data_IF_686649480093
#
_entry.id   IF_686649480093
#
_cell.length_a   1.000
_cell.length_b   1.000
_cell.length_c   1.000
_cell.angle_alpha   90.00
_cell.angle_beta   90.00
_cell.angle_gamma   90.00
#
_symmetry.space_group_name_H-M   'P 1'
#
loop_
_entity.id
_entity.type
_entity.pdbx_description
1 polymer ?
#
# COMPACT_ATOMS: atom_id res chain seq x y z
N UNK A 1 -0.19 -0.84 -1.30
CA UNK A 1 -0.41 -0.44 -2.70
C UNK A 1 0.84 0.26 -3.55
N UNK A 2 1.58 0.08 -4.35
CA UNK A 2 2.53 1.58 -5.23
C UNK A 2 2.04 1.09 -6.67
N UNK A 3 1.95 2.23 -7.08
CA UNK A 3 1.87 2.63 -8.66
C UNK A 3 3.47 2.86 -9.05
N UNK A 4 3.93 2.12 -9.75
CA UNK A 4 5.14 2.02 -10.06
C UNK A 4 5.11 2.33 -11.74
N UNK A 5 6.00 3.77 -11.96
CA UNK A 5 6.27 3.78 -13.57
C UNK A 5 7.41 3.97 -14.21
N UNK A 6 8.23 3.20 -14.65
CA UNK A 6 9.12 3.18 -15.26
C UNK A 6 9.49 3.60 -17.01
N UNK A 7 10.49 4.24 -17.36
CA UNK A 7 10.59 4.81 -18.71
C UNK A 7 11.97 3.66 -19.23
N UNK A 8 11.78 3.42 -20.27
CA UNK A 8 12.13 1.95 -20.66
C UNK A 8 13.13 2.69 -21.82
N UNK A 9 14.49 2.05 -21.92
CA UNK A 9 15.59 2.73 -22.99
C UNK A 9 15.12 2.19 -24.17
N UNK A 10 15.79 2.67 -25.09
CA UNK A 10 16.09 1.80 -26.63
C UNK A 10 16.36 0.61 -26.44
N UNK A 11 15.84 -0.16 -27.36
CA UNK A 11 16.22 -1.71 -27.11
C UNK A 11 15.68 -2.95 -26.23
N UNK A 12 15.17 -2.20 -24.78
CA UNK A 12 14.76 -3.25 -23.55
C UNK A 12 13.42 -2.99 -23.65
N UNK A 13 12.50 -2.02 -24.56
CA UNK A 13 11.05 -2.92 -24.43
C UNK A 13 10.39 -4.15 -24.30
N UNK A 14 11.39 -4.95 -25.23
CA UNK A 14 10.40 -6.26 -25.26
C UNK A 14 11.10 -7.41 -23.68
N UNK A 15 12.12 -7.08 -23.24
CA UNK A 15 12.91 -7.53 -21.59
C UNK A 15 11.79 -7.34 -20.79
N UNK A 16 10.98 -5.88 -20.61
CA UNK A 16 10.77 -5.06 -19.39
C UNK A 16 9.36 -5.82 -19.67
N UNK A 17 8.75 -6.07 -21.09
CA UNK A 17 7.16 -6.40 -21.38
C UNK A 17 7.44 -8.48 -20.95
N UNK A 18 8.55 -8.74 -20.98
CA UNK A 18 8.76 -10.38 -20.80
C UNK A 18 8.80 -10.69 -19.18
N UNK A 19 9.77 -9.44 -18.52
CA UNK A 19 9.63 -9.87 -16.96
C UNK A 19 8.36 -9.56 -16.20
N UNK A 20 7.35 -8.44 -16.65
CA UNK A 20 5.90 -8.18 -16.39
C UNK A 20 5.40 -9.16 -16.23
N UNK A 21 4.87 -9.93 -17.88
CA UNK A 21 4.46 -11.42 -18.00
C UNK A 21 4.66 -12.37 -17.33
N UNK A 22 6.19 -12.50 -16.92
CA UNK A 22 6.22 -13.80 -16.07
C UNK A 22 5.91 -13.83 -14.72
N UNK A 23 5.70 -12.27 -14.39
CA UNK A 23 5.00 -12.17 -13.23
C UNK A 23 4.03 -11.88 -13.31
N UNK A 24 3.33 -12.15 -13.66
CA UNK A 24 1.71 -12.00 -13.83
C UNK A 24 0.87 -10.81 -13.89
N UNK A 25 2.30 -9.52 -14.21
CA UNK A 25 2.06 -8.07 -13.69
C UNK A 25 0.92 -7.47 -14.69
N UNK A 26 0.02 -6.92 -14.65
CA UNK A 26 -0.96 -6.36 -15.50
C UNK A 26 -0.25 -4.54 -15.92
N UNK A 27 0.05 -4.03 -17.08
CA UNK A 27 0.49 -2.85 -17.40
C UNK A 27 0.01 -1.79 -18.32
N UNK A 28 0.07 -0.70 -18.26
CA UNK A 28 -0.45 -0.21 -18.99
C UNK A 28 1.61 0.53 -20.35
N UNK A 29 1.73 0.66 -21.42
CA UNK A 29 2.26 0.80 -22.02
C UNK A 29 2.23 2.00 -23.10
N UNK A 30 2.84 3.11 -22.68
CA UNK A 30 2.63 4.03 -23.22
C UNK A 30 4.08 3.91 -24.80
N UNK A 31 4.08 4.74 -25.66
CA UNK A 31 5.41 5.61 -26.41
C UNK A 31 5.53 6.52 -26.43
N UNK A 32 7.06 6.85 -25.72
CA UNK A 32 7.60 7.78 -25.70
C UNK A 32 7.97 8.60 -26.65
N UNK A 33 7.50 9.98 -27.18
CA UNK A 33 7.85 10.69 -28.40
C UNK A 33 8.74 11.66 -28.77
N UNK A 34 8.96 12.50 -27.32
CA UNK A 34 10.36 12.95 -26.89
C UNK A 34 11.23 12.95 -27.23
N UNK A 35 11.98 12.34 -27.96
CA UNK A 35 13.16 11.85 -28.65
C UNK A 35 14.90 11.65 -27.61
N UNK A 36 13.94 11.30 -26.57
CA UNK A 36 15.45 11.27 -25.42
C UNK A 36 16.09 9.51 -25.88
N UNK A 37 16.87 9.19 -25.00
CA UNK A 37 17.16 7.88 -25.24
C UNK A 37 16.10 6.55 -24.58
N UNK A 38 15.01 6.52 -24.31
CA UNK A 38 14.06 6.50 -24.06
C UNK A 38 12.61 6.01 -25.11
N UNK A 39 12.43 5.04 -25.28
CA UNK A 39 11.12 4.50 -26.59
C UNK A 39 9.93 4.30 -25.75
N UNK A 40 9.85 4.14 -24.37
CA UNK A 40 8.28 4.31 -24.00
C UNK A 40 7.97 4.25 -22.16
N UNK A 41 7.14 4.64 -22.31
CA UNK A 41 6.77 4.63 -20.48
C UNK A 41 5.69 3.52 -20.22
N UNK A 42 6.21 2.58 -19.47
CA UNK A 42 5.40 1.40 -18.70
C UNK A 42 4.91 1.90 -17.32
N UNK A 43 3.80 1.43 -17.09
CA UNK A 43 3.40 1.82 -15.75
C UNK A 43 3.01 0.54 -15.08
N UNK A 44 2.57 0.13 -13.57
CA UNK A 44 1.60 -1.24 -13.17
C UNK A 44 1.82 -0.95 -12.17
N UNK A 45 0.89 -1.65 -11.34
CA UNK A 45 0.38 -1.48 -9.82
C UNK A 45 1.07 -2.68 -9.27
N UNK A 46 1.39 -2.57 -8.21
CA UNK A 46 2.42 -3.25 -7.36
C UNK A 46 1.86 -3.37 -6.00
N UNK A 47 1.86 -4.86 -4.98
CA UNK A 47 1.27 -5.08 -3.58
C UNK A 47 2.72 -4.46 -3.13
N UNK A 48 2.70 -3.87 -1.92
CA UNK A 48 4.17 -3.15 -1.33
C UNK A 48 5.09 -4.03 -1.14
N UNK A 49 4.87 -5.44 -1.02
CA UNK A 49 6.06 -6.55 -0.76
C UNK A 49 6.88 -6.98 -2.09
N UNK A 50 6.28 -6.44 -3.26
CA UNK A 50 6.17 -6.96 -4.96
C UNK A 50 7.44 -5.87 -5.03
N UNK A 51 7.34 -4.58 -4.77
CA UNK A 51 8.01 -3.50 -5.45
C UNK A 51 9.71 -3.66 -5.45
N UNK A 52 10.42 -4.16 -4.36
CA UNK A 52 11.59 -4.19 -4.20
C UNK A 52 11.85 -5.78 -4.97
N UNK A 53 11.84 -6.74 -5.01
CA UNK A 53 11.60 -7.69 -6.14
C UNK A 53 11.39 -7.73 -7.13
N UNK A 54 10.51 -7.27 -7.90
CA UNK A 54 10.49 -6.96 -9.29
C UNK A 54 10.99 -5.09 -10.03
N UNK A 55 11.51 -4.51 -8.31
CA UNK A 55 12.55 -3.71 -9.97
C UNK A 55 14.10 -4.26 -9.75
N UNK A 56 14.17 -5.50 -9.09
CA UNK A 56 15.73 -6.12 -9.05
C UNK A 56 15.50 -7.07 -10.29
N UNK A 57 14.71 -7.75 -10.54
CA UNK A 57 14.05 -8.41 -12.00
C UNK A 57 14.13 -7.28 -13.32
N UNK A 58 13.78 -6.37 -12.86
CA UNK A 58 13.99 -5.31 -13.83
C UNK A 58 15.36 -4.64 -14.51
N UNK A 59 16.26 -4.40 -13.27
CA UNK A 59 17.34 -3.97 -13.54
C UNK A 59 17.84 -5.28 -13.84
N UNK A 60 18.27 -6.74 -13.71
CA UNK A 60 18.20 -8.17 -14.40
C UNK A 60 18.22 -7.68 -15.76
N UNK A 61 17.23 -7.30 -16.09
CA UNK A 61 16.90 -7.02 -17.91
C UNK A 61 17.18 -5.86 -18.24
N UNK A 62 18.24 -5.11 -17.71
CA UNK A 62 18.88 -4.20 -17.83
C UNK A 62 18.15 -2.67 -17.83
N UNK A 63 17.33 -2.29 -17.46
CA UNK A 63 16.76 -1.37 -16.86
C UNK A 63 17.82 -0.61 -15.38
N UNK A 64 19.20 -0.23 -16.19
CA UNK A 64 20.10 0.50 -15.26
C UNK A 64 19.56 1.64 -14.02
N UNK A 65 20.28 1.84 -12.90
CA UNK A 65 19.87 2.77 -12.33
C UNK A 65 19.56 4.14 -12.79
N UNK A 66 19.64 4.66 -13.97
CA UNK A 66 19.64 5.97 -14.63
C UNK A 66 18.66 6.12 -15.14
N UNK A 67 17.40 4.81 -15.51
CA UNK A 67 16.13 4.63 -15.90
C UNK A 67 15.95 5.59 -14.78
N UNK A 68 14.61 6.80 -15.56
CA UNK A 68 13.73 7.04 -14.61
C UNK A 68 12.66 6.59 -14.42
N UNK A 69 12.49 6.07 -12.57
CA UNK A 69 11.63 5.62 -11.77
C UNK A 69 11.01 5.93 -11.58
N UNK A 70 9.57 6.12 -11.13
CA UNK A 70 8.72 6.51 -10.54
C UNK A 70 7.98 5.65 -9.54
N UNK A 71 8.09 5.84 -7.87
CA UNK A 71 6.95 4.78 -6.99
C UNK A 71 6.02 6.04 -6.44
N UNK A 72 4.58 5.48 -6.87
CA UNK A 72 3.78 6.85 -6.43
C UNK A 72 2.52 5.59 -4.99
N UNK A 73 2.21 6.04 -4.02
CA UNK A 73 1.59 5.50 -3.44
C UNK A 73 0.01 5.44 -4.31
N UNK A 74 -0.92 4.63 -4.58
CA UNK A 74 -1.88 4.21 -4.83
C UNK A 74 -2.85 3.54 -3.81
N UNK A 75 -3.89 4.62 -3.31
CA UNK A 75 -4.98 4.67 -2.48
C UNK A 75 -6.12 3.06 -2.62
N UNK A 76 -6.46 3.08 -4.42
CA UNK A 76 -7.10 1.80 -4.75
C UNK A 76 -6.68 1.03 -5.72
N UNK A 77 -6.62 -0.25 -6.28
CA UNK A 77 -6.77 -0.45 -7.25
C UNK A 77 -7.19 -1.78 -7.73
N UNK A 78 -8.45 -1.71 -8.73
CA UNK A 78 -9.38 -2.83 -9.05
C UNK A 78 -8.73 -3.55 -10.00
N UNK A 79 -8.32 -4.49 -9.99
CA UNK A 79 -7.99 -6.06 -10.89
C UNK A 79 -7.55 -7.31 -10.05
N UNK A 80 -8.28 -8.10 -11.47
CA UNK A 80 -8.28 -9.69 -10.71
C UNK A 80 -6.73 -10.15 -10.96
N UNK A 81 -6.27 -9.44 -11.47
CA UNK A 81 -4.73 -10.12 -12.03
C UNK A 81 -4.30 -9.40 -10.54
N UNK A 82 -4.09 -7.90 -9.98
CA UNK A 82 -3.74 -7.40 -8.73
C UNK A 82 -3.99 -8.52 -7.69
N UNK A 83 -5.36 -8.62 -7.65
CA UNK A 83 -5.79 -9.47 -6.30
C UNK A 83 -5.21 -10.89 -6.40
N UNK A 84 -4.82 -11.55 -7.21
CA UNK A 84 -3.89 -12.55 -7.35
C UNK A 84 -2.46 -12.62 -7.24
N UNK A 85 -1.77 -11.39 -7.96
CA UNK A 85 -0.79 -10.72 -7.29
C UNK A 85 -0.32 -10.67 -5.64
N UNK A 86 -0.81 -10.13 -5.19
CA UNK A 86 -1.16 -9.38 -3.93
C UNK A 86 -1.06 -11.28 -2.98
N UNK A 87 -2.14 -12.43 -3.27
CA UNK A 87 -1.99 -13.18 -3.10
C UNK A 87 -0.55 -13.87 -3.46
N UNK A 88 -0.04 -13.67 -4.18
CA UNK A 88 1.22 -14.94 -4.16
C UNK A 88 2.26 -14.43 -3.77
N UNK A 89 2.57 -12.74 -3.06
CA UNK A 89 3.61 -12.29 -2.64
C UNK A 89 3.23 -12.01 -0.83
N UNK A 90 1.75 -12.51 -0.77
CA UNK A 90 1.43 -13.04 0.64
C UNK A 90 2.06 -14.26 0.57
N UNK A 91 1.83 -15.20 0.08
CA UNK A 91 2.14 -16.83 -0.03
C UNK A 91 3.49 -17.16 0.22
N UNK A 92 4.40 -16.31 -1.06
CA UNK A 92 5.66 -16.80 -0.90
C UNK A 92 6.66 -16.03 0.50
N UNK A 93 6.14 -15.32 1.26
CA UNK A 93 6.25 -14.79 2.19
C UNK A 93 6.22 -15.86 3.45
N UNK A 94 5.72 -16.87 3.19
CA UNK A 94 5.34 -18.17 4.63
C UNK A 94 6.74 -18.71 4.76
N UNK A 95 8.12 -17.98 5.40
CA UNK A 95 8.91 -18.66 6.29
C UNK A 95 7.68 -18.83 7.77
N UNK A 96 7.20 -19.97 8.03
CA UNK A 96 6.69 -20.30 8.64
C UNK A 96 6.99 -20.22 10.13
N UNK A 97 7.39 -18.78 10.51
CA UNK A 97 7.01 -19.20 12.61
C UNK A 97 7.17 -16.94 12.53
N UNK A 98 7.63 -16.41 11.84
CA UNK A 98 7.74 -15.01 11.95
C UNK A 98 6.23 -14.62 10.75
N UNK A 99 5.62 -13.93 11.20
CA UNK A 99 4.76 -12.86 10.50
C UNK A 99 5.66 -11.96 10.81
N UNK A 100 5.78 -11.42 9.19
CA UNK A 100 6.48 -10.47 8.95
C UNK A 100 6.43 -8.98 9.48
N UNK A 101 7.64 -8.26 9.72
CA UNK A 101 7.49 -6.77 11.11
C UNK A 101 6.69 -6.17 10.19
N UNK A 102 6.74 -6.11 8.69
CA UNK A 102 6.69 -5.41 7.58
C UNK A 102 4.98 -5.41 7.69
N UNK A 103 4.24 -6.89 7.48
CA UNK A 103 2.67 -6.76 7.41
C UNK A 103 2.33 -6.50 8.86
N UNK A 104 3.05 -7.21 9.91
CA UNK A 104 2.32 -6.30 11.32
C UNK A 104 2.07 -5.14 11.13
N UNK A 105 3.00 -4.10 10.74
CA UNK A 105 2.92 -2.78 10.60
C UNK A 105 2.37 -2.61 9.43
N UNK A 106 2.32 -3.30 8.51
CA UNK A 106 1.38 -2.26 6.84
C UNK A 106 -0.33 -2.71 7.96
N UNK A 107 -0.32 -3.97 8.44
CA UNK A 107 -1.71 -4.12 9.24
C UNK A 107 -2.28 -2.96 9.82
N UNK A 108 -1.16 -2.47 10.87
CA UNK A 108 -1.87 -1.88 12.24
C UNK A 108 -1.62 -0.29 11.31
N UNK A 109 -0.79 -0.05 10.57
CA UNK A 109 -1.27 1.45 9.56
C UNK A 109 -2.57 1.10 8.36
N UNK A 110 -2.86 0.28 8.67
CA UNK A 110 -4.20 0.28 7.48
C UNK A 110 -5.70 0.83 8.03
N UNK A 111 -5.50 0.32 10.07
CA UNK A 111 -6.28 0.21 10.70
C UNK A 111 -6.29 2.07 11.22
N UNK A 112 -5.47 2.80 10.80
CA UNK A 112 -5.80 4.05 11.65
C UNK A 112 -5.86 4.99 10.20
N UNK A 113 -7.22 5.24 11.17
CA UNK A 113 -8.42 6.42 10.55
C UNK A 113 -7.29 7.83 10.04
N UNK A 114 -7.94 8.51 9.44
CA UNK A 114 -7.31 10.18 8.98
C UNK A 114 -7.20 10.70 9.99
N UNK A 115 -6.07 11.85 10.57
CA UNK A 115 -6.02 12.71 11.32
C UNK A 115 -7.24 13.19 11.84
N UNK A 116 -7.72 13.81 10.64
CA UNK A 116 -9.08 14.92 10.90
C UNK A 116 -10.28 13.54 11.10
N UNK A 117 -10.20 12.66 10.59
CA UNK A 117 -11.60 12.00 11.70
C UNK A 117 -11.43 11.27 13.09
N UNK A 118 -10.06 11.05 13.07
CA UNK A 118 -9.68 10.52 14.40
C UNK A 118 -10.16 11.79 15.41
N UNK A 119 -9.75 13.21 15.20
CA UNK A 119 -9.73 14.21 15.76
C UNK A 119 -11.17 14.81 16.31
N UNK A 120 -11.96 14.61 14.80
CA UNK A 120 -13.44 14.56 15.32
C UNK A 120 -14.39 13.48 16.35
N UNK A 121 -13.97 12.94 15.47
CA UNK A 121 -14.70 11.43 16.24
C UNK A 121 -14.59 11.31 18.03
N UNK A 122 -13.21 11.83 17.94
CA UNK A 122 -12.76 11.38 19.16
C UNK A 122 -13.44 13.10 20.11
N UNK A 123 -13.15 13.99 19.90
CA UNK A 123 -14.18 15.04 20.19
C UNK A 123 -15.39 14.73 20.09
N UNK A 124 -16.16 14.64 19.68
CA UNK A 124 -17.92 14.11 19.10
C UNK A 124 -18.24 12.40 20.38
N UNK A 125 -17.57 11.79 20.54
CA UNK A 125 -17.24 10.49 21.70
C UNK A 125 -16.78 11.72 23.27
N UNK A 126 -15.98 12.22 23.16
CA UNK A 126 -16.17 12.81 24.73
C UNK A 126 -17.35 13.55 25.42
N UNK A 127 -17.78 14.91 24.21
CA UNK A 127 -19.12 15.58 24.88
C UNK A 127 -20.30 14.24 24.53
N UNK A 128 -20.61 13.27 23.88
CA UNK A 128 -21.55 12.24 24.22
C UNK A 128 -21.54 11.52 24.96
N UNK A 129 -20.13 11.47 26.04
CA UNK A 129 -19.89 10.15 26.79
C UNK A 129 -20.43 11.40 28.55
N UNK A 130 -19.81 12.94 28.13
CA UNK A 130 -19.93 13.87 29.08
C UNK A 130 -21.21 13.84 29.61
N UNK A 131 -22.19 14.09 28.14
CA UNK A 131 -23.59 14.07 28.04
C UNK A 131 -24.55 13.07 28.92
N UNK A 132 -24.14 11.43 28.84
CA UNK A 132 -24.46 10.69 29.16
C UNK A 132 -24.06 10.56 30.67
N UNK A 133 -22.96 11.00 31.21
CA UNK A 133 -22.98 11.19 32.42
C UNK A 133 -23.63 12.32 33.30
N UNK A 134 -23.92 13.07 32.50
CA UNK A 134 -24.93 14.60 33.33
C UNK A 134 -26.48 14.00 33.08
N UNK A 135 -26.60 13.24 31.99
CA UNK A 135 -28.10 12.68 32.40
C UNK A 135 -28.12 10.65 32.50
N UNK A 136 -26.73 10.78 33.82
CA UNK A 136 -27.05 9.60 34.22
C UNK A 136 -27.64 8.50 33.94
N UNK A 137 -27.24 8.36 32.37
CA UNK A 137 -27.77 7.33 31.67
C UNK A 137 -26.41 6.55 30.92
N UNK A 138 -26.10 5.11 31.44
CA UNK A 138 -25.10 4.16 31.16
C UNK A 138 -25.25 4.10 29.96
N UNK A 139 -26.55 3.96 29.14
CA UNK A 139 -26.71 3.55 27.87
C UNK A 139 -25.89 4.66 26.70
N UNK A 140 -26.00 5.93 26.61
CA UNK A 140 -25.20 6.68 26.55
C UNK A 140 -23.88 6.55 26.62
N UNK A 141 -23.73 6.76 27.61
CA UNK A 141 -22.24 6.80 27.92
C UNK A 141 -21.21 5.19 27.02
N UNK A 142 -22.15 3.94 26.97
CA UNK A 142 -21.48 2.80 26.59
C UNK A 142 -21.33 2.87 25.14
N UNK A 143 -22.73 3.82 24.78
CA UNK A 143 -22.67 3.82 22.82
C UNK A 143 -21.88 5.21 22.64
N UNK A 144 -21.21 6.21 23.54
CA UNK A 144 -20.28 7.10 23.24
C UNK A 144 -18.69 6.21 23.10
N UNK A 145 -18.50 5.31 23.86
CA UNK A 145 -17.18 4.78 23.64
C UNK A 145 -17.19 3.64 21.68
N UNK A 146 -18.01 3.91 21.13
CA UNK A 146 -18.11 2.61 19.98
C UNK A 146 -17.78 4.08 18.96
N UNK A 147 -18.15 5.52 18.91
CA UNK A 147 -17.82 6.18 18.59
C UNK A 147 -16.41 6.45 17.79
N UNK A 148 -15.76 6.95 18.82
CA UNK A 148 -14.38 6.77 18.51
C UNK A 148 -13.21 5.96 17.90
N UNK A 149 -12.79 6.04 17.29
CA UNK A 149 -11.93 4.49 16.41
C UNK A 149 -10.72 4.65 16.72
N UNK A 150 -10.58 4.25 18.04
CA UNK A 150 -9.51 4.25 18.88
C UNK A 150 -8.67 2.79 18.47
N UNK A 151 -8.89 1.86 18.21
CA UNK A 151 -8.32 0.16 17.94
C UNK A 151 -7.52 0.78 16.80
N UNK A 152 -7.41 1.28 15.87
CA UNK A 152 -6.25 1.21 15.20
C UNK A 152 -5.29 2.34 15.49
N UNK A 153 -5.34 3.23 16.08
CA UNK A 153 -3.94 4.19 16.91
C UNK A 153 -3.95 3.47 17.96
N UNK A 154 -4.37 2.54 18.73
CA UNK A 154 -3.79 1.85 19.95
C UNK A 154 -3.20 0.54 19.45
N UNK A 155 -3.34 0.10 18.31
CA UNK A 155 -2.42 -1.59 17.73
C UNK A 155 -1.39 -0.78 17.07
N UNK A 156 -1.12 0.30 15.88
CA UNK A 156 -0.10 1.37 15.21
C UNK A 156 1.08 1.65 16.63
N UNK A 157 0.31 2.21 17.83
CA UNK A 157 1.17 2.46 18.73
C UNK A 157 1.56 1.20 19.26
N UNK A 158 1.02 0.09 19.49
CA UNK A 158 2.16 -0.96 20.17
C UNK A 158 2.87 -1.63 19.10
N UNK A 159 2.40 -1.95 18.26
CA UNK A 159 3.51 -1.98 17.15
C UNK A 159 4.87 -1.40 16.78
N UNK A 160 4.48 -0.12 16.59
CA UNK A 160 5.39 0.97 16.73
C UNK A 160 6.44 0.71 18.14
N UNK A 161 5.94 0.44 19.71
CA UNK A 161 6.64 0.20 20.44
C UNK A 161 7.75 -0.80 20.28
N UNK A 162 7.30 -1.88 19.74
CA UNK A 162 8.39 -3.37 19.30
C UNK A 162 8.98 -3.40 18.53
N UNK A 163 8.49 -2.63 16.79
CA UNK A 163 9.47 -2.67 16.01
C UNK A 163 10.73 -1.70 16.07
#
# INVERSE_FOLDING_TARGET
MRHVQVMVPSGKRKAVVEVLDDEGIDYALTEETSGREYVALVSFPLPTSAVEPVLERLREAGIERDAYTVVMDAETVVSTRYDRLEEQYAEETDDEDRIAREEIYAEALSLVPEYSTFVIMTVVSAVVATAGVLLDSPAVVVGSMVIAPLVGPAMAASVGTVV
#
